data_IF_855196438425
#
_entry.id   IF_855196438425
#
_cell.length_a   1.000
_cell.length_b   1.000
_cell.length_c   1.000
_cell.angle_alpha   90.00
_cell.angle_beta   90.00
_cell.angle_gamma   90.00
#
_symmetry.space_group_name_H-M   'P 1'
#
loop_
_entity.id
_entity.type
_entity.pdbx_description
1 polymer ?
#
# COMPACT_ATOMS: atom_id res chain seq x y z
N UNK A 1 -55.09 -15.45 1.23
CA UNK A 1 -54.96 -15.41 -0.18
C UNK A 1 -53.15 -14.82 -0.28
N UNK A 2 -52.89 -16.32 -0.91
CA UNK A 2 -51.39 -16.58 -0.84
C UNK A 2 -50.66 -15.54 -2.20
N UNK A 3 -50.12 -14.25 -2.16
CA UNK A 3 -49.45 -13.55 -2.95
C UNK A 3 -47.84 -14.56 -3.16
N UNK A 4 -48.03 -14.92 -4.08
CA UNK A 4 -46.28 -15.04 -4.83
C UNK A 4 -45.57 -14.40 -5.52
N UNK A 5 -44.50 -13.94 -4.55
CA UNK A 5 -43.71 -12.51 -4.60
C UNK A 5 -42.90 -13.16 -5.91
N UNK A 6 -43.13 -12.51 -7.65
CA UNK A 6 -41.90 -13.34 -8.34
C UNK A 6 -41.23 -11.80 -8.51
N UNK A 7 -39.79 -12.00 -7.88
CA UNK A 7 -38.42 -11.38 -7.89
C UNK A 7 -38.60 -10.96 -9.87
N UNK A 8 -38.59 -10.00 -10.46
CA UNK A 8 -37.97 -9.93 -11.62
C UNK A 8 -36.92 -9.31 -11.42
N UNK A 9 -35.82 -9.93 -12.35
CA UNK A 9 -34.82 -9.16 -12.21
C UNK A 9 -35.17 -7.91 -13.56
N UNK A 10 -34.04 -6.93 -13.74
CA UNK A 10 -34.14 -6.12 -14.58
C UNK A 10 -33.13 -6.39 -15.71
N UNK A 11 -33.45 -6.71 -17.01
CA UNK A 11 -32.29 -6.86 -18.09
C UNK A 11 -31.21 -6.12 -18.20
N UNK A 12 -31.05 -5.03 -17.57
CA UNK A 12 -30.08 -3.94 -17.43
C UNK A 12 -30.06 -3.55 -16.11
N UNK A 13 -29.38 -4.10 -15.21
CA UNK A 13 -29.22 -3.83 -13.99
C UNK A 13 -28.25 -2.48 -13.82
N UNK A 14 -28.68 -1.70 -12.97
CA UNK A 14 -27.45 -0.01 -12.86
C UNK A 14 -26.44 -0.91 -12.61
N UNK A 15 -25.33 -0.19 -13.32
CA UNK A 15 -23.78 -0.29 -12.86
C UNK A 15 -23.64 0.87 -11.95
N UNK A 16 -23.47 0.50 -10.55
CA UNK A 16 -22.67 1.24 -9.83
C UNK A 16 -21.56 2.20 -10.25
N UNK A 17 -21.27 3.15 -10.73
CA UNK A 17 -20.29 3.56 -10.93
C UNK A 17 -19.74 4.15 -9.70
N UNK A 18 -19.07 3.77 -8.88
CA UNK A 18 -18.21 3.49 -7.68
C UNK A 18 -16.90 4.67 -8.26
N UNK A 19 -17.53 5.93 -8.69
CA UNK A 19 -16.33 7.18 -8.77
C UNK A 19 -15.84 7.16 -7.68
N UNK A 20 -14.59 6.62 -7.64
CA UNK A 20 -13.65 6.69 -6.47
C UNK A 20 -13.38 8.07 -6.09
N UNK A 21 -14.22 8.79 -5.55
CA UNK A 21 -14.28 10.45 -5.15
C UNK A 21 -13.55 10.26 -3.61
N UNK A 22 -13.47 9.08 -3.11
CA UNK A 22 -13.01 9.45 -1.98
C UNK A 22 -11.05 8.83 -2.18
N UNK A 23 -10.90 9.11 -3.46
CA UNK A 23 -8.95 8.51 -3.77
C UNK A 23 -9.13 9.34 -4.88
N UNK A 24 -7.71 10.09 -4.59
CA UNK A 24 -7.12 11.15 -5.57
C UNK A 24 -5.83 9.91 -5.81
N UNK A 25 -5.45 10.03 -7.40
CA UNK A 25 -4.35 9.14 -7.88
C UNK A 25 -4.33 8.05 -7.03
N UNK A 26 -5.62 7.04 -6.25
CA UNK A 26 -5.30 5.74 -5.80
C UNK A 26 -5.08 5.81 -4.12
N UNK A 27 -5.13 7.38 -3.44
CA UNK A 27 -5.02 7.54 -2.31
C UNK A 27 -6.10 8.38 -1.93
N UNK A 28 -6.24 7.70 -0.58
CA UNK A 28 -7.51 8.28 0.54
C UNK A 28 -7.31 9.88 0.45
N UNK A 29 -8.65 10.54 -0.47
CA UNK A 29 -8.75 11.69 -0.07
C UNK A 29 -8.58 12.32 1.29
N UNK A 30 -9.19 11.75 2.18
CA UNK A 30 -9.22 11.78 3.72
C UNK A 30 -9.21 10.67 4.51
N UNK A 31 -8.69 10.67 5.94
CA UNK A 31 -8.33 9.62 6.72
C UNK A 31 -8.39 9.85 8.13
N UNK A 32 -8.73 8.87 8.76
CA UNK A 32 -8.74 9.14 10.19
C UNK A 32 -7.77 9.46 11.08
N UNK A 33 -6.19 9.84 10.35
CA UNK A 33 -5.20 11.14 10.74
C UNK A 33 -5.90 12.56 10.56
N UNK A 34 -6.64 12.81 10.11
CA UNK A 34 -7.12 14.25 9.85
C UNK A 34 -7.80 14.38 10.84
N UNK A 35 -7.88 15.58 11.42
CA UNK A 35 -8.91 16.50 12.67
C UNK A 35 -10.89 15.93 12.24
N UNK A 36 -11.15 15.70 13.27
CA UNK A 36 -12.68 15.73 13.45
C UNK A 36 -13.68 16.35 12.50
N UNK A 37 -13.60 17.53 12.40
CA UNK A 37 -13.89 18.76 11.90
C UNK A 37 -13.77 18.81 10.39
N UNK A 38 -12.40 18.60 9.75
CA UNK A 38 -11.80 18.44 8.43
C UNK A 38 -13.05 17.32 8.04
N UNK A 39 -13.09 16.10 8.37
CA UNK A 39 -13.89 14.55 7.75
C UNK A 39 -15.20 14.63 8.30
N UNK A 40 -15.80 15.80 8.96
CA UNK A 40 -17.46 16.03 8.87
C UNK A 40 -17.82 16.56 8.41
N UNK A 41 -17.11 17.79 7.87
CA UNK A 41 -17.14 18.91 6.88
C UNK A 41 -17.40 18.43 5.54
N UNK A 42 -16.10 17.18 4.84
CA UNK A 42 -15.80 16.57 3.96
C UNK A 42 -17.18 15.42 3.54
N UNK A 43 -17.43 15.01 4.56
CA UNK A 43 -18.52 13.79 4.44
C UNK A 43 -19.90 15.15 3.95
N UNK A 44 -19.85 15.40 5.05
CA UNK A 44 -21.31 16.50 4.34
C UNK A 44 -21.36 17.36 3.09
N UNK A 45 -20.02 17.15 2.53
CA UNK A 45 -20.03 18.56 1.08
C UNK A 45 -19.66 17.46 0.07
N UNK A 46 -19.42 15.99 0.65
CA UNK A 46 -19.87 14.63 -0.42
C UNK A 46 -20.94 14.24 -0.44
N UNK A 47 -22.15 14.24 1.22
CA UNK A 47 -23.03 14.46 0.71
C UNK A 47 -23.86 15.32 0.21
N UNK A 48 -23.69 16.62 0.00
CA UNK A 48 -24.01 17.24 -0.92
C UNK A 48 -24.00 17.27 -2.53
N UNK A 49 -22.68 17.30 -2.62
CA UNK A 49 -22.29 17.02 -3.85
C UNK A 49 -22.87 15.56 -4.76
N UNK A 50 -22.71 14.25 -4.57
CA UNK A 50 -23.04 13.09 -4.50
C UNK A 50 -24.58 12.24 -4.23
N UNK A 51 -25.36 13.02 -3.28
CA UNK A 51 -25.98 12.47 -2.47
C UNK A 51 -25.82 11.50 -1.65
N UNK A 52 -25.19 10.66 -1.68
CA UNK A 52 -24.92 9.29 -0.95
C UNK A 52 -24.47 9.52 0.58
N UNK A 53 -24.82 9.10 1.20
CA UNK A 53 -24.74 9.15 3.26
C UNK A 53 -23.31 8.34 3.53
N UNK A 54 -22.54 9.04 3.43
CA UNK A 54 -21.43 7.39 3.87
C UNK A 54 -21.18 7.96 5.68
N UNK A 55 -21.11 6.90 5.86
CA UNK A 55 -20.90 6.54 7.86
C UNK A 55 -19.81 7.03 8.26
N UNK A 56 -19.32 7.70 9.18
CA UNK A 56 -17.69 8.14 9.70
C UNK A 56 -17.25 6.43 9.87
N UNK A 57 -17.49 5.41 9.52
CA UNK A 57 -17.33 4.08 9.88
C UNK A 57 -16.47 4.06 8.51
N UNK A 58 -16.82 4.15 6.97
CA UNK A 58 -15.96 4.17 5.94
C UNK A 58 -15.22 4.67 5.67
N UNK A 59 -14.89 5.99 6.63
CA UNK A 59 -13.27 6.55 6.83
C UNK A 59 -12.27 5.33 6.67
N UNK A 60 -11.30 5.67 5.97
CA UNK A 60 -10.44 4.77 5.90
C UNK A 60 -9.32 5.28 7.40
N UNK A 61 -8.80 4.26 7.58
CA UNK A 61 -7.32 4.25 9.00
C UNK A 61 -6.35 5.35 8.27
N UNK A 62 -5.85 6.33 9.11
CA UNK A 62 -4.51 6.39 8.43
C UNK A 62 -3.66 5.75 7.84
N UNK A 63 -2.98 6.18 6.44
CA UNK A 63 -1.99 5.51 5.87
C UNK A 63 -0.63 5.09 7.07
N UNK A 64 -0.17 4.08 6.99
CA UNK A 64 0.95 3.69 8.51
C UNK A 64 2.61 3.74 7.81
N UNK A 65 2.82 4.09 6.34
CA UNK A 65 3.80 4.42 5.50
C UNK A 65 4.32 5.75 6.10
N UNK A 66 5.19 6.27 7.09
CA UNK A 66 5.83 7.89 6.61
C UNK A 66 6.66 7.50 5.73
N UNK A 67 6.22 8.60 4.78
CA UNK A 67 7.19 8.51 3.48
C UNK A 67 8.40 9.85 3.88
N UNK A 68 8.42 10.10 5.04
CA UNK A 68 9.60 10.89 5.42
C UNK A 68 10.62 9.79 6.19
N UNK A 69 10.56 8.87 6.58
CA UNK A 69 11.61 7.94 7.37
C UNK A 69 12.03 7.08 6.45
N UNK A 70 13.69 7.19 6.16
CA UNK A 70 14.66 6.70 4.61
C UNK A 70 13.91 5.16 5.04
N UNK A 71 13.52 4.64 3.90
CA UNK A 71 13.04 3.10 3.81
C UNK A 71 14.15 2.37 4.06
N UNK A 72 14.17 1.36 5.12
CA UNK A 72 15.33 0.50 5.25
C UNK A 72 15.19 -0.35 4.11
N UNK A 73 16.35 -0.23 3.72
CA UNK A 73 16.80 -0.76 2.58
C UNK A 73 17.28 -2.30 2.75
N UNK A 74 16.75 -3.31 2.09
CA UNK A 74 17.35 -4.62 2.93
C UNK A 74 18.78 -4.69 1.86
N UNK A 75 20.06 -4.52 2.11
CA UNK A 75 21.12 -5.10 1.78
C UNK A 75 21.24 -6.88 1.29
N UNK A 76 21.17 -7.23 0.61
CA UNK A 76 21.66 -8.83 0.61
C UNK A 76 23.34 -8.61 0.89
N UNK A 77 23.56 -8.24 1.51
CA UNK A 77 24.63 -8.83 2.32
C UNK A 77 25.04 -10.16 1.78
N UNK A 78 26.17 -10.65 0.87
CA UNK A 78 26.75 -11.95 0.64
C UNK A 78 27.43 -11.93 2.26
N UNK A 79 26.68 -13.18 2.96
CA UNK A 79 27.96 -13.10 4.04
C UNK A 79 29.32 -14.17 3.58
N UNK A 80 30.77 -13.19 3.73
CA UNK A 80 31.56 -13.38 2.93
C UNK A 80 32.46 -14.51 4.55
N UNK A 81 31.75 -15.04 5.25
CA UNK A 81 32.02 -15.82 5.95
C UNK A 81 32.80 -17.33 5.58
N UNK A 82 33.04 -17.63 3.88
CA UNK A 82 33.46 -18.65 3.44
C UNK A 82 34.56 -18.44 2.31
N UNK A 83 34.73 -17.47 2.10
CA UNK A 83 36.23 -17.38 1.02
C UNK A 83 37.63 -17.16 1.84
N UNK A 84 37.84 -17.32 3.16
CA UNK A 84 38.89 -16.62 3.75
C UNK A 84 40.22 -18.00 3.99
N UNK A 85 39.88 -19.27 3.02
CA UNK A 85 41.03 -20.05 3.23
C UNK A 85 41.80 -20.71 2.17
N UNK A 86 41.42 -19.88 1.29
CA UNK A 86 42.34 -20.59 -0.10
C UNK A 86 43.32 -19.54 -0.86
N UNK A 87 43.67 -19.01 -0.19
CA UNK A 87 44.42 -17.81 -0.89
C UNK A 87 46.20 -17.55 0.16
N UNK A 88 46.48 -18.43 0.86
CA UNK A 88 47.65 -18.75 2.24
C UNK A 88 48.30 -19.25 1.35
N UNK A 89 48.21 -20.44 0.49
CA UNK A 89 49.79 -21.26 0.37
C UNK A 89 50.09 -21.42 -1.21
N UNK A 90 50.44 -20.08 -1.76
CA UNK A 90 50.99 -19.96 -2.87
C UNK A 90 51.94 -18.79 -2.91
N UNK A 91 52.93 -18.05 -1.94
CA UNK A 91 53.97 -17.68 -1.60
C UNK A 91 55.03 -18.00 -0.96
N UNK A 92 55.47 -19.16 -0.81
CA UNK A 92 57.22 -19.25 -0.83
C UNK A 92 58.29 -19.95 -1.95
N UNK A 93 58.96 -19.71 -1.46
CA UNK A 93 60.14 -20.23 -3.01
C UNK A 93 59.69 -20.36 -3.93
N UNK A 94 60.76 -18.92 -4.64
CA UNK A 94 61.74 -18.94 -5.35
C UNK A 94 62.54 -18.62 -4.63
N UNK A 95 64.19 -18.93 -4.62
CA UNK A 95 65.78 -18.86 -4.43
C UNK A 95 66.21 -18.37 -5.46
N UNK A 96 67.45 -17.79 -5.48
CA UNK A 96 68.02 -17.31 -6.43
C UNK A 96 69.16 -18.27 -7.08
N UNK A 97 69.56 -19.16 -7.52
CA UNK A 97 71.31 -19.91 -7.84
C UNK A 97 71.62 -19.47 -8.71
N UNK A 98 72.80 -18.96 -8.41
CA UNK A 98 73.79 -18.26 -9.23
C UNK A 98 74.16 -19.08 -10.15
N UNK A 99 74.50 -18.77 -11.35
CA UNK A 99 75.72 -19.21 -12.53
C UNK A 99 76.33 -18.17 -13.21
#
# INVERSE_FOLDING_TARGET
>A
MNLKNKVIKSRNPLQAKFEDHFFCDGFPVISEADHEEVILNFLEDFKKSTGIDVPRSMVPSAPNEDLYKPRKRRRNVKSSEEETKKKEMKKEKVTPSGK
#
